data_IF_487260353668
#
_entry.id   IF_487260353668
#
_cell.length_a   1.000
_cell.length_b   1.000
_cell.length_c   1.000
_cell.angle_alpha   90.00
_cell.angle_beta   90.00
_cell.angle_gamma   90.00
#
_symmetry.space_group_name_H-M   'P 1'
#
loop_
_entity.id
_entity.type
_entity.pdbx_description
1 polymer ?
#
# COMPACT_ATOMS: atom_id res chain seq x y z
N UNK A 1 -4.28 7.46 -11.37
CA UNK A 1 -5.18 7.18 -10.00
C UNK A 1 -6.81 6.26 -10.22
N UNK A 2 -7.30 7.25 -11.07
CA UNK A 2 -8.78 7.33 -11.17
C UNK A 2 -9.55 4.96 -11.13
N UNK A 3 -8.83 4.76 -11.82
CA UNK A 3 -8.66 3.04 -12.24
C UNK A 3 -8.67 2.17 -10.87
N UNK A 4 -7.09 2.36 -10.23
CA UNK A 4 -6.73 2.04 -9.04
C UNK A 4 -8.05 1.93 -7.66
N UNK A 5 -8.24 3.26 -7.88
CA UNK A 5 -9.44 3.98 -7.02
C UNK A 5 -10.99 3.45 -7.32
N UNK A 6 -11.31 3.10 -8.28
CA UNK A 6 -12.35 2.44 -8.84
C UNK A 6 -12.45 1.03 -8.18
N UNK A 7 -11.38 0.16 -8.41
CA UNK A 7 -11.09 -1.12 -8.27
C UNK A 7 -10.81 -1.40 -6.89
N UNK A 8 -10.05 -0.50 -6.21
CA UNK A 8 -10.24 -0.42 -4.58
C UNK A 8 -11.33 0.24 -4.31
N UNK A 9 -12.63 0.56 -4.70
CA UNK A 9 -13.99 0.74 -4.13
C UNK A 9 -14.93 -0.28 -4.06
N UNK A 10 -14.72 -1.18 -5.46
CA UNK A 10 -15.07 -1.98 -5.77
C UNK A 10 -15.12 -3.09 -4.36
N UNK A 11 -13.90 -2.69 -3.65
CA UNK A 11 -13.39 -3.93 -2.54
C UNK A 11 -13.79 -3.00 -1.48
N UNK A 12 -15.00 -2.73 -0.90
CA UNK A 12 -15.09 -2.48 0.31
C UNK A 12 -14.35 -3.35 1.65
N UNK A 13 -13.25 -2.71 2.28
CA UNK A 13 -13.12 -3.02 3.60
C UNK A 13 -13.78 -2.75 4.87
N UNK A 14 -15.02 -2.92 4.29
CA UNK A 14 -15.56 -2.27 5.22
C UNK A 14 -16.97 -3.23 5.24
N UNK A 15 -16.76 -4.55 5.63
CA UNK A 15 -17.45 -5.63 6.41
C UNK A 15 -16.42 -5.74 7.59
N UNK A 16 -17.49 -4.62 8.59
CA UNK A 16 -17.15 -5.31 10.13
C UNK A 16 -18.28 -6.76 10.20
N UNK A 17 -17.46 -7.88 9.86
CA UNK A 17 -18.28 -9.05 10.09
C UNK A 17 -18.76 -9.14 11.23
N UNK A 18 -20.29 -9.22 11.27
CA UNK A 18 -21.03 -9.32 12.10
C UNK A 18 -20.72 -10.55 12.25
N UNK A 19 -20.46 -11.50 13.45
CA UNK A 19 -19.88 -12.19 14.18
C UNK A 19 -21.56 -12.97 14.41
N UNK A 20 -22.24 -13.48 13.47
CA UNK A 20 -23.49 -14.30 14.13
C UNK A 20 -22.81 -15.52 15.24
N UNK A 21 -23.04 -15.34 16.51
CA UNK A 21 -22.63 -16.17 17.63
C UNK A 21 -22.96 -17.70 17.71
N UNK A 22 -22.15 -18.13 16.63
CA UNK A 22 -22.82 -20.01 17.22
C UNK A 22 -21.60 -20.77 16.36
N UNK A 23 -20.70 -20.10 16.35
CA UNK A 23 -19.52 -21.28 16.08
C UNK A 23 -18.55 -21.63 17.34
N UNK A 24 -18.75 -22.62 18.05
CA UNK A 24 -17.80 -22.85 19.61
C UNK A 24 -16.70 -23.09 19.60
N UNK A 25 -15.54 -22.44 18.03
CA UNK A 25 -14.42 -22.56 17.64
C UNK A 25 -13.66 -20.96 17.42
N UNK A 26 -14.47 -19.83 17.28
CA UNK A 26 -13.98 -18.89 17.47
C UNK A 26 -12.80 -18.79 18.45
N UNK A 27 -11.38 -18.90 18.68
CA UNK A 27 -10.62 -18.32 18.79
C UNK A 27 -11.02 -16.89 18.38
N UNK A 28 -11.65 -15.88 19.20
CA UNK A 28 -11.39 -14.28 18.87
C UNK A 28 -10.18 -14.34 19.30
N UNK A 29 -8.90 -13.86 18.52
CA UNK A 29 -8.10 -13.79 18.41
C UNK A 29 -8.33 -12.00 18.21
N UNK A 30 -8.43 -11.75 19.78
CA UNK A 30 -7.81 -10.17 20.09
C UNK A 30 -6.19 -10.21 19.82
N UNK A 31 -6.53 -9.96 18.21
CA UNK A 31 -5.21 -9.64 17.92
C UNK A 31 -5.13 -7.99 18.13
N UNK A 32 -4.11 -8.41 19.03
CA UNK A 32 -3.33 -7.07 19.31
C UNK A 32 -3.04 -6.32 18.30
N UNK A 33 -3.75 -4.86 17.69
CA UNK A 33 -3.75 -4.22 16.46
C UNK A 33 -1.82 -4.55 16.18
N UNK A 34 -2.30 -5.18 15.21
CA UNK A 34 -0.54 -5.81 15.04
C UNK A 34 0.05 -4.15 14.32
N UNK A 35 1.22 -3.82 14.25
CA UNK A 35 1.63 -2.25 13.84
C UNK A 35 1.04 -2.21 12.45
N UNK A 36 0.35 -1.30 11.79
CA UNK A 36 -0.09 -0.87 10.81
C UNK A 36 0.99 -0.16 10.77
N UNK A 37 1.30 -0.19 9.42
CA UNK A 37 2.14 0.56 8.12
C UNK A 37 1.54 1.02 7.51
N UNK A 38 1.17 2.51 6.92
CA UNK A 38 0.63 3.48 6.04
C UNK A 38 1.32 3.38 4.57
N UNK A 39 0.82 3.21 3.37
CA UNK A 39 2.02 3.37 2.38
C UNK A 39 1.29 4.11 1.38
N UNK A 40 1.77 5.22 1.02
CA UNK A 40 1.21 6.34 -0.10
C UNK A 40 2.33 6.08 -1.52
N UNK A 41 1.80 6.22 -2.32
CA UNK A 41 2.46 6.27 -3.44
C UNK A 41 2.18 7.01 -4.92
N UNK A 42 2.81 7.68 -5.52
CA UNK A 42 2.54 8.69 -6.68
C UNK A 42 3.45 7.82 -7.92
N UNK A 43 2.95 7.96 -9.32
CA UNK A 43 3.86 7.54 -10.24
C UNK A 43 3.81 8.92 -11.44
N UNK A 44 4.73 9.10 -11.84
CA UNK A 44 4.81 10.73 -12.37
C UNK A 44 5.48 10.46 -13.56
N UNK A 45 4.76 10.94 -15.18
CA UNK A 45 5.49 10.83 -16.11
C UNK A 45 5.87 12.47 -16.86
N UNK A 46 7.13 12.44 -17.36
CA UNK A 46 6.95 13.87 -18.15
C UNK A 46 7.99 13.75 -19.44
N UNK A 47 8.24 14.48 -20.30
CA UNK A 47 9.06 14.64 -21.27
C UNK A 47 10.52 14.39 -21.17
N UNK A 48 10.94 14.61 -19.69
CA UNK A 48 12.27 14.22 -19.73
C UNK A 48 12.32 13.18 -18.67
N UNK A 49 11.46 12.39 -18.99
CA UNK A 49 11.22 10.98 -18.25
C UNK A 49 10.06 10.84 -17.05
N UNK A 50 10.43 9.25 -16.27
CA UNK A 50 9.01 9.22 -15.16
C UNK A 50 9.97 9.07 -13.67
N UNK A 51 9.14 9.32 -12.99
CA UNK A 51 9.78 8.86 -11.63
C UNK A 51 8.86 8.41 -10.67
N UNK A 52 8.83 7.77 -9.77
CA UNK A 52 7.97 7.40 -8.46
C UNK A 52 8.15 8.36 -7.05
N UNK A 53 6.89 8.06 -6.19
CA UNK A 53 7.42 8.85 -5.12
C UNK A 53 6.52 7.88 -3.88
N UNK A 54 7.41 7.57 -3.47
CA UNK A 54 6.40 6.32 -2.36
C UNK A 54 6.45 7.26 -0.67
N UNK A 55 5.66 7.31 -0.08
CA UNK A 55 6.06 7.38 1.44
C UNK A 55 5.17 6.71 2.22
N UNK A 56 5.96 5.99 3.13
CA UNK A 56 5.54 5.00 4.57
C UNK A 56 5.12 6.05 5.36
N UNK A 57 4.17 5.70 6.16
CA UNK A 57 3.91 5.90 7.87
C UNK A 57 4.24 4.74 8.63
N UNK A 58 5.19 4.68 9.64
CA UNK A 58 5.43 3.47 10.12
C UNK A 58 3.90 3.60 11.36
N UNK A 59 4.11 2.32 12.31
CA UNK A 59 2.73 2.69 13.84
C UNK A 59 3.31 3.29 14.34
N UNK A 60 4.76 3.86 14.80
CA UNK A 60 4.91 4.86 15.85
C UNK A 60 4.86 6.31 15.10
N UNK A 61 4.05 6.48 13.94
CA UNK A 61 4.27 7.74 13.03
C UNK A 61 4.96 8.35 12.96
N UNK A 62 6.44 8.18 12.36
CA UNK A 62 7.25 8.65 11.79
C UNK A 62 7.61 8.02 9.87
N UNK A 63 7.33 9.32 9.23
CA UNK A 63 7.44 9.11 8.00
C UNK A 63 8.75 9.19 7.22
N UNK A 64 8.55 8.05 6.24
CA UNK A 64 9.59 7.59 5.27
C UNK A 64 9.59 7.81 4.04
N UNK A 65 9.87 8.82 3.27
CA UNK A 65 9.97 9.46 1.96
C UNK A 65 10.93 8.30 1.46
N UNK A 66 10.41 8.38 0.09
CA UNK A 66 11.25 7.98 -1.27
C UNK A 66 10.72 8.61 -2.28
N UNK A 67 12.03 8.25 -3.12
CA UNK A 67 12.31 8.60 -4.74
C UNK A 67 12.74 8.29 -5.82
N UNK A 68 12.44 7.67 -6.48
CA UNK A 68 13.03 7.01 -7.57
C UNK A 68 12.87 7.90 -9.16
N UNK A 69 13.61 7.44 -9.75
CA UNK A 69 13.67 8.02 -11.19
C UNK A 69 13.19 6.83 -11.89
N UNK A 70 12.30 6.43 -12.98
CA UNK A 70 12.67 5.10 -14.11
C UNK A 70 12.92 5.33 -14.73
N UNK A 71 14.17 4.63 -15.02
CA UNK A 71 14.99 4.59 -15.88
C UNK A 71 14.29 3.69 -17.45
N UNK A 72 13.66 3.81 -17.48
CA UNK A 72 12.52 3.25 -18.97
C UNK A 72 11.72 4.35 -19.27
N UNK A 73 11.32 4.04 -20.76
CA UNK A 73 9.98 4.88 -21.02
C UNK A 73 8.71 4.21 -20.24
N UNK A 74 8.15 4.92 -19.91
CA UNK A 74 6.58 4.38 -19.44
C UNK A 74 5.84 5.33 -19.86
N UNK A 75 4.46 4.78 -19.94
CA UNK A 75 2.80 5.59 -20.08
C UNK A 75 2.76 6.32 -18.59
N UNK A 76 2.17 7.25 -18.33
CA UNK A 76 1.81 7.54 -16.92
C UNK A 76 0.84 6.71 -15.87
N UNK A 77 0.20 5.55 -16.57
CA UNK A 77 -0.62 4.33 -15.61
C UNK A 77 0.64 3.38 -14.69
N UNK A 78 1.72 3.12 -15.96
CA UNK A 78 2.68 2.13 -15.76
C UNK A 78 3.51 3.52 -14.70
N UNK A 79 3.78 4.59 -14.72
CA UNK A 79 4.32 5.18 -13.62
C UNK A 79 3.98 4.75 -12.21
N UNK A 80 2.41 4.75 -11.92
CA UNK A 80 1.66 4.52 -11.21
C UNK A 80 1.70 3.20 -10.48
N UNK A 81 1.59 1.91 -11.14
CA UNK A 81 1.80 0.71 -11.34
C UNK A 81 3.17 0.63 -10.47
N UNK A 82 4.32 0.91 -10.97
CA UNK A 82 5.64 1.02 -10.70
C UNK A 82 5.64 1.50 -9.13
N UNK A 83 5.18 2.18 -9.00
CA UNK A 83 5.61 2.92 -7.55
C UNK A 83 4.81 2.08 -6.49
N UNK A 84 3.68 1.78 -6.63
CA UNK A 84 3.28 0.89 -5.88
C UNK A 84 3.38 -0.67 -5.72
N UNK A 85 4.25 -1.03 -7.00
CA UNK A 85 5.47 -2.50 -7.20
C UNK A 85 6.31 -2.25 -6.31
N UNK A 86 6.89 -1.34 -6.28
CA UNK A 86 8.56 -1.01 -5.97
C UNK A 86 8.25 -0.81 -4.09
N UNK A 87 6.83 -0.03 -3.86
CA UNK A 87 6.29 0.66 -2.45
C UNK A 87 6.57 -0.99 -1.78
N UNK A 88 5.29 -1.52 -2.40
CA UNK A 88 5.12 -3.04 -1.59
C UNK A 88 6.30 -3.95 -1.41
N UNK A 89 7.62 -4.32 -2.70
CA UNK A 89 8.29 -4.38 -2.31
C UNK A 89 9.21 -4.35 -0.85
N UNK A 90 9.50 -2.66 -1.17
CA UNK A 90 10.33 -2.17 0.17
C UNK A 90 9.47 -2.39 0.92
N UNK A 91 8.60 -2.41 1.12
CA UNK A 91 6.83 -2.74 2.96
C UNK A 91 7.29 -4.20 3.24
N UNK A 92 7.61 -4.99 2.22
CA UNK A 92 7.89 -6.38 2.65
C UNK A 92 9.35 -6.52 2.98
N UNK A 93 10.23 -5.88 2.52
CA UNK A 93 11.47 -5.65 3.14
C UNK A 93 11.70 -4.86 4.57
N UNK A 94 11.12 -4.11 4.79
CA UNK A 94 11.13 -3.61 6.42
C UNK A 94 10.45 -4.43 6.87
N UNK A 95 8.92 -5.18 6.58
CA UNK A 95 8.41 -6.55 7.66
C UNK A 95 9.48 -7.49 7.90
N UNK A 96 10.31 -7.87 6.95
CA UNK A 96 11.45 -9.18 7.26
C UNK A 96 12.57 -9.11 8.06
N UNK A 97 13.04 -7.38 8.40
CA UNK A 97 14.24 -6.99 8.89
C UNK A 97 13.71 -6.39 10.55
N UNK A 98 12.68 -7.25 10.67
CA UNK A 98 12.25 -6.40 12.17
C UNK A 98 12.12 -7.40 12.70
#
# INVERSE_FOLDING_TARGET
GQAIADQLADFPLSEEIKTDDDFPNEQILTTELEPIWEMYFDGSKSTAGAGIWILFTTPEKEMIPYSLKLIFSCMHNMAEYEALIQGLKMLLKFKVQR
#
